data_IF_967160924783
#
_entry.id   IF_967160924783
#
_cell.length_a   1.000
_cell.length_b   1.000
_cell.length_c   1.000
_cell.angle_alpha   90.00
_cell.angle_beta   90.00
_cell.angle_gamma   90.00
#
_symmetry.space_group_name_H-M   'P 1'
#
loop_
_entity.id
_entity.type
_entity.pdbx_description
1 polymer ?
#
# COMPACT_ATOMS: atom_id res chain seq x y z
N UNK A 1 22.58 -18.40 -5.02
CA UNK A 1 21.35 -17.41 -4.92
C UNK A 1 20.84 -16.71 -4.08
N UNK A 2 21.73 -15.27 -4.85
CA UNK A 2 21.20 -14.08 -3.99
C UNK A 2 19.29 -14.47 -3.54
N UNK A 3 19.07 -14.02 -2.16
CA UNK A 3 17.54 -14.17 -2.25
C UNK A 3 17.28 -12.77 -2.22
N UNK A 4 16.18 -12.37 -2.35
CA UNK A 4 15.32 -10.93 -2.42
C UNK A 4 15.25 -10.69 -0.88
N UNK A 5 15.92 -9.39 -0.99
CA UNK A 5 16.22 -9.20 0.55
C UNK A 5 14.13 -9.32 0.54
N UNK A 6 14.16 -9.12 2.11
CA UNK A 6 12.69 -9.19 2.77
C UNK A 6 12.53 -7.29 2.67
N UNK A 7 10.90 -7.34 2.98
CA UNK A 7 10.48 -5.88 2.92
C UNK A 7 11.07 -5.04 3.94
N UNK A 8 11.09 -6.17 5.37
CA UNK A 8 11.53 -5.32 6.27
C UNK A 8 13.07 -4.86 6.16
N UNK A 9 14.49 -5.40 5.36
CA UNK A 9 15.34 -5.10 4.79
C UNK A 9 15.73 -3.92 4.50
N UNK A 10 14.68 -4.23 3.20
CA UNK A 10 14.47 -2.58 2.40
C UNK A 10 14.02 -1.71 2.98
N UNK A 11 12.69 -1.42 3.80
CA UNK A 11 12.36 -0.44 4.39
C UNK A 11 13.30 -0.01 6.01
N UNK A 12 14.27 -1.00 6.17
CA UNK A 12 15.43 -0.63 7.51
C UNK A 12 16.31 0.20 6.61
N UNK A 13 16.77 -0.15 5.49
CA UNK A 13 17.75 0.48 4.47
C UNK A 13 17.10 2.20 3.73
N UNK A 14 15.77 2.24 4.17
CA UNK A 14 15.49 3.15 3.64
C UNK A 14 15.66 4.57 4.27
N UNK A 15 16.13 6.17 3.81
CA UNK A 15 16.41 6.98 4.26
C UNK A 15 15.29 7.93 4.00
N UNK A 16 14.77 8.14 2.85
CA UNK A 16 13.83 9.49 2.33
C UNK A 16 12.54 9.27 2.49
N UNK A 17 12.28 8.34 1.23
CA UNK A 17 11.11 8.20 0.98
C UNK A 17 10.67 6.70 0.73
N UNK A 18 9.49 5.96 0.77
CA UNK A 18 9.05 5.08 0.12
C UNK A 18 7.56 5.27 -0.01
N UNK A 19 7.27 4.65 -1.08
CA UNK A 19 5.70 5.30 -1.37
C UNK A 19 5.45 4.02 -1.64
N UNK A 20 4.31 3.22 -1.48
CA UNK A 20 3.53 2.25 -2.13
C UNK A 20 2.28 2.03 -2.94
N UNK A 21 2.12 1.81 -4.44
CA UNK A 21 1.20 1.70 -4.98
C UNK A 21 0.58 0.86 -5.43
N UNK A 22 -0.92 0.79 -5.05
CA UNK A 22 -1.87 -0.35 -5.00
C UNK A 22 -3.20 0.26 -6.07
N UNK A 23 -3.18 -0.61 -7.44
CA UNK A 23 -4.45 -0.78 -8.09
C UNK A 23 -5.27 -1.69 -8.21
N UNK A 24 -5.58 -2.60 -7.54
CA UNK A 24 -6.45 -3.97 -7.36
C UNK A 24 -7.78 -3.26 -6.55
N UNK A 25 -8.65 -4.14 -6.94
CA UNK A 25 -10.01 -4.15 -6.31
C UNK A 25 -10.33 -5.17 -5.35
N UNK A 26 -9.22 -6.40 -5.75
CA UNK A 26 -9.50 -7.21 -4.26
C UNK A 26 -8.13 -8.11 -4.10
N UNK A 27 -7.43 -8.82 -3.29
CA UNK A 27 -6.61 -9.43 -3.12
C UNK A 27 -7.07 -11.29 -2.31
N UNK A 28 -6.13 -12.01 -2.45
CA UNK A 28 -6.55 -13.43 -2.04
C UNK A 28 -7.15 -12.81 -0.57
N UNK A 29 -8.23 -13.89 -0.06
CA UNK A 29 -8.65 -13.71 1.04
C UNK A 29 -7.78 -14.45 1.75
N UNK A 30 -8.33 -14.08 3.13
CA UNK A 30 -7.31 -14.29 4.19
C UNK A 30 -8.00 -14.24 5.67
N UNK A 31 -8.00 -14.81 6.90
CA UNK A 31 -8.45 -15.29 7.89
C UNK A 31 -9.36 -14.10 8.42
N UNK A 32 -8.00 -12.56 8.80
CA UNK A 32 -8.95 -11.36 9.07
C UNK A 32 -9.51 -10.63 7.97
N UNK A 33 -9.98 -11.15 6.91
CA UNK A 33 -11.12 -10.76 5.80
C UNK A 33 -11.82 -11.48 6.38
N UNK A 34 -11.69 -12.93 6.33
CA UNK A 34 -13.13 -13.69 6.66
C UNK A 34 -13.61 -13.33 8.23
N UNK A 35 -13.16 -13.28 9.04
CA UNK A 35 -13.66 -12.92 10.51
C UNK A 35 -14.18 -11.32 10.17
N UNK A 36 -13.91 -10.56 9.21
CA UNK A 36 -14.38 -9.20 9.35
C UNK A 36 -15.75 -9.56 8.38
N UNK A 37 -15.98 -10.21 7.21
CA UNK A 37 -17.28 -10.53 7.00
C UNK A 37 -18.07 -11.50 7.91
N UNK A 38 -17.95 -12.37 8.49
CA UNK A 38 -18.54 -12.51 9.41
C UNK A 38 -19.12 -11.52 10.86
N UNK A 39 -18.56 -10.04 10.80
CA UNK A 39 -19.07 -9.34 11.84
C UNK A 39 -18.10 -9.21 12.77
N UNK A 40 -16.80 -9.75 13.13
CA UNK A 40 -15.89 -9.37 14.03
C UNK A 40 -15.04 -8.19 13.71
N UNK A 41 -14.68 -7.47 14.93
CA UNK A 41 -14.15 -6.07 14.59
C UNK A 41 -12.56 -5.99 15.19
N UNK A 42 -11.66 -5.18 14.64
CA UNK A 42 -10.74 -4.77 15.53
C UNK A 42 -10.70 -4.16 17.22
N UNK A 43 -10.31 -4.63 18.26
CA UNK A 43 -10.32 -4.04 19.72
C UNK A 43 -9.02 -3.36 19.35
N UNK A 44 -9.58 -1.71 18.62
CA UNK A 44 -8.55 -0.64 18.61
C UNK A 44 -8.09 -0.03 19.98
N UNK A 45 -8.70 -0.37 20.73
CA UNK A 45 -8.44 -0.50 22.02
C UNK A 45 -7.22 -1.20 22.56
N UNK A 46 -7.29 -2.34 21.87
CA UNK A 46 -5.69 -3.02 22.49
C UNK A 46 -4.90 -3.10 21.58
N UNK A 47 -4.01 -2.09 21.65
CA UNK A 47 -2.81 -1.79 20.45
C UNK A 47 -2.12 -3.47 20.26
N UNK A 48 -1.94 -4.47 20.84
CA UNK A 48 -1.38 -5.46 20.80
C UNK A 48 -1.57 -6.67 20.47
N UNK A 49 -3.11 -6.55 19.92
CA UNK A 49 -4.05 -7.26 19.35
C UNK A 49 -3.99 -7.16 17.46
N UNK A 50 -3.28 -5.76 17.33
CA UNK A 50 -3.85 -5.65 15.77
C UNK A 50 -2.35 -5.00 15.33
N UNK A 51 -1.63 -4.45 16.41
CA UNK A 51 -0.23 -4.41 15.80
C UNK A 51 0.90 -5.39 15.48
N UNK A 52 1.52 -5.36 14.25
CA UNK A 52 2.20 -5.92 13.87
C UNK A 52 3.37 -5.66 13.38
N UNK A 53 4.61 -6.63 13.24
CA UNK A 53 5.85 -6.77 12.78
C UNK A 53 5.73 -5.76 11.53
N UNK A 54 5.00 -5.38 10.65
CA UNK A 54 4.74 -4.50 9.28
C UNK A 54 4.48 -3.36 9.81
N UNK A 55 3.49 -2.71 10.95
CA UNK A 55 3.24 -2.03 11.71
C UNK A 55 4.17 -1.03 12.34
N UNK A 56 5.08 -2.21 13.26
CA UNK A 56 6.65 -1.33 13.72
C UNK A 56 7.71 -1.17 12.47
N UNK A 57 7.72 -1.81 11.53
CA UNK A 57 8.75 -1.53 10.57
C UNK A 57 8.08 0.06 9.79
N UNK A 58 7.39 0.26 9.67
CA UNK A 58 6.53 1.99 9.09
C UNK A 58 7.18 2.21 10.32
N UNK A 59 6.70 2.64 11.53
CA UNK A 59 6.71 3.10 13.13
C UNK A 59 8.16 3.53 12.67
N UNK A 60 9.41 2.33 13.16
CA UNK A 60 10.59 2.57 13.07
C UNK A 60 11.03 3.66 11.42
N UNK A 61 10.63 3.12 10.26
CA UNK A 61 10.81 4.10 9.67
C UNK A 61 10.94 5.32 9.50
N UNK A 62 9.33 5.70 9.92
CA UNK A 62 9.27 7.27 10.29
C UNK A 62 9.72 8.08 11.61
N UNK A 63 9.68 7.08 12.32
CA UNK A 63 10.90 7.63 13.30
C UNK A 63 12.27 7.93 13.11
N UNK A 64 13.12 7.20 12.19
CA UNK A 64 13.89 7.82 11.49
C UNK A 64 14.44 8.91 10.44
N UNK A 65 12.98 9.34 10.00
CA UNK A 65 12.49 10.17 9.25
C UNK A 65 12.27 10.30 7.65
N UNK A 66 11.95 8.80 7.62
CA UNK A 66 11.58 8.24 6.41
C UNK A 66 9.78 8.73 5.95
N UNK A 67 9.44 9.44 4.66
CA UNK A 67 8.55 9.66 4.27
C UNK A 67 7.74 8.36 3.81
N UNK A 68 6.88 7.87 4.37
CA UNK A 68 6.12 6.28 4.27
C UNK A 68 4.85 6.85 3.37
N UNK A 69 4.15 6.73 2.28
CA UNK A 69 3.14 7.23 1.76
C UNK A 69 2.38 6.27 0.86
N UNK A 70 0.66 5.67 0.97
CA UNK A 70 0.28 5.00 -0.08
C UNK A 70 -0.69 5.53 -0.90
N UNK A 71 -0.75 5.57 -1.64
CA UNK A 71 -1.58 5.70 -2.55
C UNK A 71 -2.70 4.60 -3.62
N UNK A 72 -3.83 4.05 -3.40
CA UNK A 72 -4.80 3.33 -3.73
C UNK A 72 -5.56 3.90 -4.66
N UNK A 73 -5.69 3.00 -5.94
CA UNK A 73 -6.91 3.51 -6.68
C UNK A 73 -7.97 2.04 -6.54
N UNK A 74 -9.14 2.55 -6.58
CA UNK A 74 -10.35 1.54 -6.43
C UNK A 74 -11.65 1.96 -7.26
N UNK A 75 -12.47 1.21 -7.90
CA UNK A 75 -13.81 0.93 -8.05
C UNK A 75 -14.57 1.73 -7.07
N UNK A 76 -15.58 2.11 -7.48
CA UNK A 76 -16.39 2.48 -7.08
C UNK A 76 -17.96 2.45 -7.74
N UNK A 77 -18.76 1.49 -7.04
CA UNK A 77 -18.99 0.96 -5.99
C UNK A 77 -17.86 0.12 -5.33
N UNK A 78 -17.59 0.35 -4.05
CA UNK A 78 -15.99 -0.70 -3.27
C UNK A 78 -16.35 -2.24 -3.31
N UNK A 79 -15.56 -3.07 -3.24
CA UNK A 79 -15.80 -4.38 -3.20
C UNK A 79 -15.75 -4.52 -1.35
N UNK A 80 -16.47 -5.71 -1.27
CA UNK A 80 -15.64 -5.52 0.30
C UNK A 80 -14.70 -5.74 0.77
N UNK A 81 -13.59 -5.95 0.09
CA UNK A 81 -12.39 -5.92 0.43
C UNK A 81 -11.86 -4.81 1.12
N UNK A 82 -11.96 -4.09 -0.56
CA UNK A 82 -11.61 -2.35 -0.12
C UNK A 82 -12.60 -1.94 0.91
N UNK A 83 -13.49 -1.93 1.48
CA UNK A 83 -14.27 -1.76 2.84
C UNK A 83 -13.29 -2.18 4.33
N UNK A 84 -12.89 -3.48 3.88
CA UNK A 84 -12.11 -3.87 4.88
C UNK A 84 -10.90 -3.32 4.67
N UNK A 85 -10.44 -3.05 3.62
CA UNK A 85 -8.91 -2.57 3.61
C UNK A 85 -8.62 -1.10 4.28
N UNK A 86 -9.95 -0.69 4.08
CA UNK A 86 -10.28 1.02 4.43
C UNK A 86 -10.84 0.78 5.75
N UNK A 87 -10.90 0.01 6.63
CA UNK A 87 -11.31 -0.14 8.00
C UNK A 87 -9.99 -0.49 8.34
N UNK A 88 -9.29 -1.51 7.93
CA UNK A 88 -8.05 -2.11 8.72
C UNK A 88 -6.78 -0.66 8.45
N UNK A 89 -6.74 0.09 7.46
CA UNK A 89 -5.92 1.33 6.95
C UNK A 89 -5.47 2.29 8.18
N UNK A 90 -6.78 2.03 9.38
CA UNK A 90 -6.28 2.81 10.33
C UNK A 90 -4.90 2.37 11.26
N UNK A 91 -4.42 1.00 10.88
CA UNK A 91 -3.65 0.64 11.47
C UNK A 91 -1.99 1.31 10.85
N UNK A 92 -2.41 1.24 9.58
CA UNK A 92 -1.36 2.19 8.59
C UNK A 92 -0.64 3.33 9.26
N UNK A 93 -1.74 4.45 9.06
CA UNK A 93 -1.69 5.21 9.80
C UNK A 93 -1.16 5.47 10.96
N UNK A 94 -1.71 4.67 12.27
CA UNK A 94 -1.33 4.90 13.33
C UNK A 94 0.48 4.50 13.31
N UNK A 95 0.39 3.74 12.35
CA UNK A 95 2.09 3.31 11.93
C UNK A 95 2.77 5.18 11.34
N UNK A 96 2.09 5.96 11.49
CA UNK A 96 3.15 6.70 10.55
C UNK A 96 2.72 7.15 9.03
N UNK A 97 2.43 6.09 8.36
CA UNK A 97 2.14 5.92 6.57
C UNK A 97 0.71 7.46 6.65
N UNK A 98 1.41 7.60 5.65
CA UNK A 98 0.21 8.59 4.90
C UNK A 98 -0.57 8.36 3.33
N UNK A 99 -1.66 8.08 4.18
CA UNK A 99 -2.80 6.82 2.99
C UNK A 99 -3.59 7.60 2.41
N UNK A 100 -3.94 7.74 1.06
CA UNK A 100 -4.52 8.19 0.53
C UNK A 100 -5.80 7.30 -0.85
N UNK A 101 -6.50 7.82 -1.16
CA UNK A 101 -7.65 6.70 -1.94
C UNK A 101 -8.04 7.70 -3.36
N UNK A 102 -7.95 6.92 -4.41
CA UNK A 102 -7.97 7.73 -5.60
C UNK A 102 -9.71 6.69 -6.65
N UNK A 103 -10.63 7.21 -6.76
CA UNK A 103 -11.86 6.60 -7.00
C UNK A 103 -11.29 6.05 -8.62
N UNK A 104 -11.33 5.32 -8.94
CA UNK A 104 -10.91 5.30 -10.66
C UNK A 104 -11.64 5.48 -11.91
N UNK A 105 -12.89 6.18 -11.46
CA UNK A 105 -13.51 6.77 -12.62
C UNK A 105 -13.19 8.66 -12.67
N UNK A 106 -12.18 9.12 -11.30
CA UNK A 106 -11.58 10.44 -11.27
C UNK A 106 -9.89 9.77 -11.87
N UNK A 107 -9.21 8.69 -12.12
CA UNK A 107 -7.77 8.64 -12.72
C UNK A 107 -8.16 8.83 -14.53
N UNK A 108 -9.21 8.94 -14.92
CA UNK A 108 -9.05 9.42 -16.80
C UNK A 108 -7.87 10.15 -16.55
N UNK A 109 -6.78 10.75 -17.74
CA UNK A 109 -5.87 11.36 -18.13
C UNK A 109 -4.59 11.13 -17.25
N UNK A 110 -4.61 10.30 -16.07
CA UNK A 110 -3.25 9.22 -15.33
C UNK A 110 -2.47 8.56 -16.41
N UNK A 111 -1.46 8.07 -16.27
CA UNK A 111 -1.24 6.80 -16.83
C UNK A 111 -0.81 6.11 -15.35
N UNK A 112 -1.60 4.98 -15.27
CA UNK A 112 -1.29 4.08 -14.02
C UNK A 112 -0.32 3.02 -14.45
N UNK A 113 0.48 2.62 -13.16
CA UNK A 113 1.33 1.30 -13.60
C UNK A 113 0.54 0.38 -13.31
N UNK A 114 0.91 -1.20 -14.89
CA UNK A 114 -0.10 -2.37 -14.36
C UNK A 114 0.01 -3.34 -13.07
N UNK A 115 1.05 -2.97 -12.22
CA UNK A 115 1.14 -3.32 -10.90
C UNK A 115 1.73 -2.61 -10.18
N UNK A 116 1.21 -3.40 -8.88
CA UNK A 116 1.38 -2.85 -7.47
C UNK A 116 2.87 -3.20 -7.30
N UNK A 117 3.41 -1.65 -6.68
CA UNK A 117 5.05 -1.41 -6.26
C UNK A 117 5.09 -0.82 -4.73
N UNK A 118 6.33 -1.40 -4.15
CA UNK A 118 7.16 0.16 -3.77
C UNK A 118 7.45 0.22 -4.00
N UNK A 119 8.38 1.59 -3.70
CA UNK A 119 9.39 2.39 -4.59
C UNK A 119 10.01 3.04 -3.49
N UNK A 120 11.72 2.99 -3.16
CA UNK A 120 11.96 3.26 -2.12
C UNK A 120 13.59 4.05 -2.59
N UNK A 121 13.42 5.56 -2.00
CA UNK A 121 14.32 6.91 -2.05
C UNK A 121 14.53 6.76 -3.40
N UNK A 122 13.31 6.61 -4.54
CA UNK A 122 13.63 7.23 -5.71
C UNK A 122 14.64 6.17 -6.70
N UNK A 123 15.25 5.01 -6.16
CA UNK A 123 16.00 4.27 -7.03
C UNK A 123 15.99 2.84 -7.40
N UNK A 124 14.78 2.58 -5.99
CA UNK A 124 14.52 0.92 -5.77
C UNK A 124 12.95 0.80 -5.55
N UNK A 125 12.43 -0.17 -6.67
CA UNK A 125 11.71 -0.58 -6.78
C UNK A 125 11.25 -2.09 -6.18
N UNK A 126 10.23 -2.68 -5.44
CA UNK A 126 9.94 -3.98 -5.14
C UNK A 126 8.73 -3.96 -5.97
N UNK A 127 8.27 -4.72 -7.17
CA UNK A 127 7.01 -4.87 -7.87
C UNK A 127 6.47 -6.21 -7.20
N UNK A 128 4.96 -5.96 -7.33
CA UNK A 128 4.55 -7.24 -6.74
C UNK A 128 3.48 -7.88 -8.09
N UNK A 129 3.73 -9.20 -8.17
CA UNK A 129 2.80 -10.09 -9.00
C UNK A 129 2.11 -10.92 -8.58
N UNK A 130 0.76 -10.30 -9.03
CA UNK A 130 -0.47 -11.12 -8.26
C UNK A 130 -1.64 -11.26 -9.37
N UNK A 131 -1.98 -13.08 -9.41
CA UNK A 131 -2.75 -13.80 -9.99
C UNK A 131 -4.09 -13.25 -10.00
N UNK A 132 -4.54 -13.52 -11.20
CA UNK A 132 -6.14 -12.70 -11.63
C UNK A 132 -7.52 -12.25 -10.36
N UNK A 133 -7.08 -13.96 -9.75
CA UNK A 133 -7.92 -13.67 -8.51
C UNK A 133 -6.98 -13.17 -7.07
N UNK A 134 -5.85 -12.39 -7.14
CA UNK A 134 -4.98 -11.85 -6.33
C UNK A 134 -4.22 -12.69 -5.13
N UNK A 135 -3.99 -13.84 -5.64
CA UNK A 135 -3.22 -14.51 -4.98
C UNK A 135 -1.72 -14.13 -5.10
N UNK A 136 -1.07 -13.99 -4.27
CA UNK A 136 0.14 -13.28 -4.25
C UNK A 136 1.19 -14.92 -4.72
N UNK A 137 1.96 -13.94 -6.37
CA UNK A 137 2.72 -15.19 -6.83
C UNK A 137 4.10 -14.86 -6.88
N UNK A 138 4.70 -13.29 -6.76
CA UNK A 138 5.93 -13.37 -6.88
C UNK A 138 6.68 -12.16 -6.42
N UNK A 139 7.64 -11.22 -6.21
CA UNK A 139 7.73 -10.23 -6.39
C UNK A 139 9.52 -10.29 -7.01
N UNK A 140 9.59 -8.91 -8.16
CA UNK A 140 10.90 -8.53 -8.18
C UNK A 140 11.64 -7.09 -7.82
N UNK A 141 12.95 -7.18 -7.92
CA UNK A 141 13.66 -5.70 -7.52
C UNK A 141 13.73 -5.32 -9.29
N UNK A 142 13.85 -3.85 -9.01
CA UNK A 142 14.09 -2.97 -10.10
C UNK A 142 14.57 -1.94 -9.92
N UNK A 143 15.73 -1.23 -10.61
CA UNK A 143 16.37 -0.43 -10.18
C UNK A 143 17.38 0.41 -11.54
N UNK A 144 16.56 0.22 -12.50
CA UNK A 144 16.60 1.13 -14.21
C UNK A 144 16.55 2.57 -14.31
N UNK A 145 17.32 3.45 -13.81
CA UNK A 145 16.54 4.58 -13.35
C UNK A 145 15.50 5.26 -14.38
N UNK A 146 15.47 4.68 -15.62
CA UNK A 146 14.28 5.67 -16.72
C UNK A 146 13.18 4.83 -16.27
N UNK A 147 13.18 3.84 -15.82
CA UNK A 147 11.66 2.84 -15.39
C UNK A 147 10.88 3.27 -13.78
N UNK A 148 12.39 3.50 -12.78
CA UNK A 148 12.06 4.20 -11.12
C UNK A 148 11.18 5.38 -11.47
N UNK A 149 12.07 6.45 -12.58
CA UNK A 149 11.33 8.08 -12.79
C UNK A 149 10.17 7.55 -13.07
N UNK A 150 10.06 6.87 -14.27
CA UNK A 150 8.13 6.74 -14.67
C UNK A 150 7.60 6.53 -13.75
N UNK A 151 8.02 5.34 -12.83
CA UNK A 151 7.09 4.65 -11.67
C UNK A 151 6.50 5.96 -10.59
N UNK A 152 7.51 6.61 -10.24
CA UNK A 152 7.55 7.54 -9.10
C UNK A 152 6.89 8.76 -9.53
N UNK A 153 6.82 9.08 -11.49
CA UNK A 153 6.17 10.33 -11.62
C UNK A 153 4.67 9.66 -12.10
N UNK A 154 3.85 8.46 -11.98
CA UNK A 154 2.73 7.71 -12.01
C UNK A 154 2.23 8.01 -10.56
N UNK A 155 3.05 7.16 -9.80
CA UNK A 155 3.10 7.21 -8.35
C UNK A 155 2.45 9.01 -7.83
N UNK A 156 2.98 9.70 -7.72
CA UNK A 156 3.50 11.62 -7.83
C UNK A 156 1.54 12.72 -8.37
N UNK A 157 1.30 11.60 -9.95
CA UNK A 157 0.08 11.80 -10.62
C UNK A 157 -1.27 11.85 -9.88
N UNK A 158 -1.05 10.30 -9.40
CA UNK A 158 -2.11 9.74 -8.37
C UNK A 158 -2.42 10.44 -7.12
N UNK A 159 -1.35 10.43 -6.10
CA UNK A 159 -1.10 11.28 -4.85
C UNK A 159 -1.87 12.10 -4.91
N UNK A 160 -1.45 13.56 -6.17
CA UNK A 160 -1.76 15.19 -5.98
C UNK A 160 -3.08 14.88 -6.15
N UNK A 161 -4.17 13.37 -6.98
CA UNK A 161 -5.34 13.97 -7.24
C UNK A 161 -5.91 12.97 -6.60
N UNK A 162 -5.49 11.95 -5.45
CA UNK A 162 -5.85 11.01 -4.68
C UNK A 162 -6.64 11.85 -3.16
N UNK A 163 -7.78 11.09 -2.36
CA UNK A 163 -8.06 11.98 -1.07
C UNK A 163 -7.37 11.37 -0.16
N UNK A 164 -7.57 12.03 0.93
CA UNK A 164 -7.28 11.39 2.10
C UNK A 164 -7.88 10.40 2.73
N UNK A 165 -7.35 9.61 3.64
CA UNK A 165 -8.06 8.70 3.94
C UNK A 165 -9.18 9.36 4.91
N UNK A 166 -8.95 10.05 5.55
CA UNK A 166 -9.63 11.35 6.60
C UNK A 166 -10.62 11.26 6.46
N UNK A 167 -10.42 11.80 4.47
CA UNK A 167 -11.53 12.66 4.44
C UNK A 167 -12.46 11.75 3.24
N UNK A 168 -11.46 10.23 2.75
CA UNK A 168 -12.49 9.20 1.93
C UNK A 168 -13.52 8.82 2.70
N UNK A 169 -14.80 8.54 2.06
CA UNK A 169 -16.36 7.74 2.07
C UNK A 169 -16.53 6.91 1.56
N UNK A 170 -15.89 5.62 1.60
CA UNK A 170 -16.24 4.44 1.30
C UNK A 170 -17.71 4.57 0.83
N UNK A 171 -17.56 3.90 -0.53
CA UNK A 171 -19.44 4.15 -1.04
C UNK A 171 -19.48 2.46 -1.57
#
# INVERSE_FOLDING_TARGET
MNSIPEFAELLAGCERSAVHFEARDAYFSNPRFEDWQQGERVDWGDRASWWRPYHQHVADAVARGVSVRRARVVSEPVTDYIRWEHYQTRANVEAGEAVRWLPRHQATGLLLPATDFWLFDDRLMRVHHFSGDGEWIDNELRDEPTLVSAYAEAFEAVWDRAIRHDEYEVK
#
